data_IF_974602339906
#
_entry.id   IF_974602339906
#
_cell.length_a   1.000
_cell.length_b   1.000
_cell.length_c   1.000
_cell.angle_alpha   90.00
_cell.angle_beta   90.00
_cell.angle_gamma   90.00
#
_symmetry.space_group_name_H-M   'P 1'
#
loop_
_entity.id
_entity.type
_entity.pdbx_description
1 polymer ?
#
# COMPACT_ATOMS: atom_id res chain seq x y z
N UNK A 1 -1.83 10.81 -20.60
CA UNK A 1 -0.70 10.12 -20.30
C UNK A 1 -0.55 9.87 -18.77
N UNK A 2 -0.67 8.24 -18.74
CA UNK A 2 -1.17 7.97 -17.33
C UNK A 2 0.10 8.11 -16.55
N UNK A 3 -0.58 8.34 -14.72
CA UNK A 3 0.73 8.80 -14.11
C UNK A 3 2.22 7.32 -14.23
N UNK A 4 3.41 7.54 -13.65
CA UNK A 4 4.55 6.51 -14.22
C UNK A 4 3.70 5.58 -12.94
N UNK A 5 4.17 4.41 -13.40
CA UNK A 5 4.17 3.32 -12.29
C UNK A 5 5.25 3.75 -11.04
N UNK A 6 4.24 3.11 -10.01
CA UNK A 6 5.43 3.08 -8.62
C UNK A 6 6.68 2.20 -8.66
N UNK A 7 7.59 3.07 -7.93
CA UNK A 7 8.80 1.69 -7.64
C UNK A 7 7.99 0.52 -7.11
N UNK A 8 8.54 -0.21 -7.49
CA UNK A 8 7.93 -1.86 -6.32
C UNK A 8 8.25 -1.95 -4.75
N UNK A 9 8.76 -0.99 -4.10
CA UNK A 9 9.78 -0.81 -3.07
C UNK A 9 8.44 0.09 -2.15
N UNK A 10 8.19 1.11 -2.86
CA UNK A 10 7.25 2.42 -2.71
C UNK A 10 6.00 1.86 -2.14
N UNK A 11 5.64 0.54 -3.41
CA UNK A 11 4.25 0.17 -3.70
C UNK A 11 4.38 -0.46 -2.14
N UNK A 12 5.17 -1.72 -2.35
CA UNK A 12 5.13 -2.46 -1.19
C UNK A 12 5.03 -2.18 0.27
N UNK A 13 5.86 -0.74 0.76
CA UNK A 13 5.57 0.13 1.83
C UNK A 13 4.28 0.37 1.71
N UNK A 14 3.98 1.22 0.60
CA UNK A 14 1.96 1.39 0.95
C UNK A 14 1.27 0.35 0.91
N UNK A 15 1.42 -0.80 0.86
CA UNK A 15 0.34 -2.04 0.72
C UNK A 15 0.91 -2.22 2.21
N UNK A 16 2.08 -2.32 2.55
CA UNK A 16 2.41 -3.00 4.80
C UNK A 16 1.54 -1.98 5.32
N UNK A 17 2.12 -0.66 4.71
CA UNK A 17 0.76 0.76 5.38
C UNK A 17 -0.67 -0.12 6.02
N UNK A 18 -0.86 -0.11 4.35
CA UNK A 18 -2.29 -0.40 4.55
C UNK A 18 -2.73 -1.73 5.40
N UNK A 19 -2.28 -2.58 5.50
CA UNK A 19 -2.22 -3.74 5.95
C UNK A 19 -2.45 -3.86 7.35
N UNK A 20 -0.92 -2.59 8.06
CA UNK A 20 -1.36 -2.49 9.45
C UNK A 20 -2.14 -1.25 9.81
N UNK A 21 -2.71 -0.77 9.08
CA UNK A 21 -3.83 -0.16 9.38
C UNK A 21 -5.56 -0.33 8.72
N UNK A 22 -5.19 -1.38 8.49
CA UNK A 22 -7.00 -2.43 8.26
C UNK A 22 -7.46 -1.53 7.21
N UNK A 23 -6.54 -0.60 6.15
CA UNK A 23 -6.62 -0.27 4.94
C UNK A 23 -6.86 -0.96 4.32
N UNK A 24 -7.47 -1.73 2.96
CA UNK A 24 -7.80 -2.84 1.84
C UNK A 24 -7.99 -2.04 0.46
N UNK A 25 -8.03 -0.41 0.66
CA UNK A 25 -8.56 0.40 -0.83
C UNK A 25 -7.34 1.45 -1.01
N UNK A 26 -7.16 1.29 -2.34
CA UNK A 26 -6.21 2.09 -2.45
C UNK A 26 -6.65 4.08 -2.29
N UNK A 27 -7.42 3.95 -2.74
CA UNK A 27 -8.39 5.61 -2.28
C UNK A 27 -8.04 5.82 -0.20
N UNK A 28 -8.12 4.74 0.01
CA UNK A 28 -7.85 4.73 1.79
C UNK A 28 -6.56 4.89 1.63
N UNK A 29 -5.74 4.11 1.04
CA UNK A 29 -4.33 4.25 1.29
C UNK A 29 -3.67 6.01 1.01
N UNK A 30 -4.00 6.17 -0.40
CA UNK A 30 -3.91 7.37 -1.01
C UNK A 30 -3.85 8.42 0.15
N UNK A 31 -5.36 8.30 0.95
CA UNK A 31 -5.78 9.27 1.90
C UNK A 31 -4.91 9.68 2.69
N UNK A 32 -4.21 8.23 3.46
CA UNK A 32 -3.58 8.24 4.58
C UNK A 32 -1.98 8.49 4.06
N UNK A 33 -1.22 8.21 3.47
CA UNK A 33 -0.37 8.71 2.48
C UNK A 33 0.00 9.86 2.47
N UNK A 34 -1.49 10.88 2.15
CA UNK A 34 -1.66 12.29 2.20
C UNK A 34 -1.34 12.89 3.87
N UNK A 35 -2.10 12.17 4.56
CA UNK A 35 -2.39 12.83 6.04
C UNK A 35 -1.21 12.87 7.04
N UNK A 36 -0.78 11.82 6.76
CA UNK A 36 1.07 11.70 7.34
C UNK A 36 2.32 12.09 7.17
N UNK A 37 3.02 12.98 7.43
CA UNK A 37 4.42 13.39 7.08
C UNK A 37 5.47 12.08 7.60
N UNK A 38 4.97 11.37 8.34
CA UNK A 38 5.64 10.59 9.01
C UNK A 38 5.70 9.20 7.79
N UNK A 39 4.44 8.94 7.34
CA UNK A 39 4.31 7.84 6.02
C UNK A 39 4.69 8.42 4.65
N UNK A 40 4.49 9.94 4.50
CA UNK A 40 5.34 10.12 3.23
C UNK A 40 7.07 10.09 3.19
N UNK A 41 7.39 10.54 4.41
CA UNK A 41 8.71 10.01 4.76
C UNK A 41 9.15 8.52 4.34
N UNK A 42 8.31 7.59 5.30
CA UNK A 42 8.71 6.25 5.21
C UNK A 42 8.53 5.96 3.48
N UNK A 43 7.44 6.50 2.77
CA UNK A 43 7.28 6.31 1.61
C UNK A 43 8.49 6.48 0.45
N UNK A 44 9.40 7.32 1.15
CA UNK A 44 10.57 7.96 0.80
C UNK A 44 10.18 9.62 -0.47
N UNK A 45 8.51 10.07 -0.18
CA UNK A 45 7.84 10.83 -0.94
C UNK A 45 8.40 12.16 -0.67
N UNK A 46 9.12 12.64 -1.14
CA UNK A 46 9.42 14.48 -0.60
C UNK A 46 8.05 15.43 -0.05
N UNK A 47 8.84 16.60 0.76
CA UNK A 47 7.52 17.20 1.09
C UNK A 47 7.08 18.29 -0.33
N UNK A 48 7.90 18.68 -1.21
CA UNK A 48 7.51 19.05 -2.41
C UNK A 48 6.74 18.74 -3.33
N UNK A 49 6.78 17.07 -3.29
CA UNK A 49 6.20 15.71 -3.87
C UNK A 49 4.97 15.47 -3.32
N UNK A 50 3.79 15.37 -4.19
CA UNK A 50 2.40 14.37 -4.37
C UNK A 50 2.58 13.26 -3.62
N UNK A 51 2.53 12.88 -2.68
CA UNK A 51 2.09 11.59 -2.26
C UNK A 51 1.23 10.90 -3.62
N UNK A 52 1.49 9.13 -4.01
CA UNK A 52 0.69 8.29 -4.98
C UNK A 52 -0.58 8.65 -4.85
N UNK A 53 -1.55 8.97 -5.75
CA UNK A 53 -2.88 8.97 -6.36
C UNK A 53 -3.49 7.35 -6.67
N UNK A 54 -4.80 7.51 -5.76
CA UNK A 54 -5.00 6.04 -6.14
C UNK A 54 -5.71 5.68 -7.51
N UNK A 55 -5.04 6.18 -8.29
CA UNK A 55 -4.89 5.67 -9.99
C UNK A 55 -3.90 5.01 -9.95
N UNK A 56 -2.69 5.49 -9.84
CA UNK A 56 -1.37 5.36 -9.94
C UNK A 56 -1.00 3.99 -8.55
N UNK A 57 -1.35 3.95 -7.65
CA UNK A 57 -1.89 2.51 -7.00
C UNK A 57 -2.26 1.57 -7.55
N UNK A 58 -3.67 1.98 -8.47
CA UNK A 58 -4.52 0.66 -8.86
C UNK A 58 -3.50 0.32 -10.27
N UNK A 59 -2.64 1.09 -11.04
CA UNK A 59 -2.23 1.42 -12.34
C UNK A 59 -0.72 0.07 -11.68
N UNK A 60 -0.14 0.13 -10.91
CA UNK A 60 1.25 -0.24 -10.38
C UNK A 60 0.32 -1.90 -9.94
N UNK A 61 -0.60 -2.01 -9.49
CA UNK A 61 -1.17 -3.00 -8.86
C UNK A 61 -1.36 -4.05 -10.28
N UNK A 62 -2.02 -3.63 -10.97
CA UNK A 62 -2.61 -4.17 -12.29
C UNK A 62 -1.19 -4.66 -13.21
N UNK A 63 0.22 -4.29 -13.10
CA UNK A 63 1.62 -4.67 -13.49
C UNK A 63 2.09 -5.81 -12.52
N UNK A 64 1.61 -6.51 -10.92
CA UNK A 64 1.59 -7.47 -10.91
C UNK A 64 0.72 -8.51 -11.03
N UNK A 65 0.74 -9.82 -11.27
CA UNK A 65 0.36 -10.76 -11.48
C UNK A 65 -1.05 -11.09 -10.57
N UNK A 66 -2.14 -11.56 -10.62
CA UNK A 66 -3.00 -11.72 -9.79
C UNK A 66 -2.58 -12.47 -8.23
N UNK A 67 -2.38 -13.86 -9.06
CA UNK A 67 -1.94 -14.95 -8.04
C UNK A 67 -0.41 -14.24 -7.36
N UNK A 68 0.42 -13.40 -7.62
CA UNK A 68 1.66 -13.33 -7.45
C UNK A 68 1.15 -12.67 -6.02
N UNK A 69 0.54 -11.50 -6.40
CA UNK A 69 -0.01 -10.48 -5.33
C UNK A 69 -0.58 -11.36 -4.69
N UNK A 70 -1.84 -12.07 -4.72
CA UNK A 70 -2.52 -12.34 -3.90
C UNK A 70 -1.09 -13.70 -2.83
N UNK A 71 -0.49 -14.37 -3.21
CA UNK A 71 0.23 -14.92 -2.67
C UNK A 71 0.95 -14.02 -1.41
N UNK A 72 1.44 -13.09 -2.23
CA UNK A 72 2.36 -12.48 -0.89
C UNK A 72 1.05 -11.35 0.00
N UNK A 73 0.02 -11.11 -0.19
CA UNK A 73 -0.67 -10.26 -0.06
C UNK A 73 -2.03 -10.61 0.94
N UNK A 74 -2.11 -11.43 0.17
CA UNK A 74 -3.73 -12.49 1.12
C UNK A 74 -3.74 -12.88 2.33
N UNK A 75 -4.25 -12.20 3.63
CA UNK A 75 -4.11 -12.25 4.65
C UNK A 75 -4.39 -13.74 5.09
N UNK A 76 -3.78 -14.62 5.50
CA UNK A 76 -4.28 -15.98 5.97
C UNK A 76 -5.01 -15.57 7.30
N UNK A 77 -6.52 -14.97 7.11
CA UNK A 77 -6.99 -14.59 8.59
C UNK A 77 -7.45 -15.69 8.81
N UNK A 78 -7.41 -17.14 8.51
CA UNK A 78 -7.66 -17.99 8.97
C UNK A 78 -6.86 -18.79 10.62
N UNK A 79 -5.62 -18.16 10.52
CA UNK A 79 -4.38 -18.19 11.28
C UNK A 79 -4.11 -17.72 12.63
N UNK A 80 -4.44 -16.36 12.40
CA UNK A 80 -4.15 -15.62 13.39
C UNK A 80 -5.45 -15.17 14.40
N UNK A 81 -6.03 -15.84 14.04
CA UNK A 81 -7.34 -16.09 15.49
C UNK A 81 -7.08 -16.84 16.17
N UNK A 82 -6.01 -17.21 16.68
CA UNK A 82 -5.46 -18.39 17.55
C UNK A 82 -4.57 -17.94 18.29
N UNK A 83 -4.15 -16.38 18.34
CA UNK A 83 -2.76 -16.21 19.37
C UNK A 83 -3.57 -15.06 20.37
N UNK A 84 -3.97 -15.44 21.74
CA UNK A 84 -4.41 -14.73 22.54
C UNK A 84 -3.43 -14.00 22.85
N UNK A 85 -3.93 -12.45 22.48
CA UNK A 85 -2.62 -11.40 22.94
C UNK A 85 -3.20 -11.40 24.79
N UNK A 86 -2.01 -12.09 25.28
CA UNK A 86 -2.30 -11.91 26.64
C UNK A 86 -0.69 -11.41 27.03
#
# INVERSE_FOLDING_TARGET
MGPPSLDPGRYFRLFLMGYFEGIDSERGMAWRAADSLALRSFLGVGLDEMPPDHSTILGTRRLIDVETHQAVFRPESSKLTRLPFR
#
